data_IF_679786611516
#
_entry.id   IF_679786611516
#
_cell.length_a   1.000
_cell.length_b   1.000
_cell.length_c   1.000
_cell.angle_alpha   90.00
_cell.angle_beta   90.00
_cell.angle_gamma   90.00
#
_symmetry.space_group_name_H-M   'P 1'
#
loop_
_entity.id
_entity.type
_entity.pdbx_description
1 polymer ?
#
# COMPACT_ATOMS: atom_id res chain seq x y z
N UNK A 1 -10.56 0.11 5.93
CA UNK A 1 -9.69 0.20 5.98
C UNK A 1 -8.97 -0.35 6.90
N UNK A 2 -7.87 -0.94 6.92
CA UNK A 2 -6.69 -1.33 8.40
C UNK A 2 -5.61 -0.78 7.69
N UNK A 3 -4.93 0.07 9.33
CA UNK A 3 -3.47 0.34 9.41
C UNK A 3 -3.67 1.00 10.85
N UNK A 4 -2.51 2.29 10.73
CA UNK A 4 -2.16 2.43 11.63
C UNK A 4 -2.82 3.76 12.16
N UNK A 5 -3.67 4.04 12.62
CA UNK A 5 -4.59 5.08 12.57
C UNK A 5 -4.18 6.03 14.04
N UNK A 6 -4.39 7.53 13.66
CA UNK A 6 -3.55 8.22 14.84
C UNK A 6 -1.84 8.82 14.35
N UNK A 7 -1.62 8.17 13.16
CA UNK A 7 -0.31 8.28 12.72
C UNK A 7 -0.30 8.66 10.76
N UNK A 8 0.84 9.47 10.29
CA UNK A 8 0.32 10.10 9.52
C UNK A 8 -0.39 9.60 8.03
N UNK A 9 -0.06 7.93 7.95
CA UNK A 9 -0.11 7.27 6.51
C UNK A 9 -1.19 6.60 6.80
N UNK A 10 -1.79 5.95 8.30
CA UNK A 10 -2.87 5.59 8.27
C UNK A 10 -4.12 6.79 8.13
N UNK A 11 -3.94 7.57 8.93
CA UNK A 11 -5.02 8.90 8.64
C UNK A 11 -5.24 9.51 7.10
N UNK A 12 -3.89 9.55 6.47
CA UNK A 12 -4.23 9.87 5.01
C UNK A 12 -4.65 8.50 4.05
N UNK A 13 -4.57 7.64 4.60
CA UNK A 13 -5.47 6.73 3.44
C UNK A 13 -6.79 6.56 4.22
N UNK A 14 -7.38 6.70 5.40
CA UNK A 14 -8.36 6.74 5.92
C UNK A 14 -9.34 8.10 5.34
N UNK A 15 -8.33 9.29 5.31
CA UNK A 15 -8.75 10.47 4.81
C UNK A 15 -9.01 10.80 3.16
N UNK A 16 -8.37 9.92 2.79
CA UNK A 16 -8.54 9.87 1.65
C UNK A 16 -9.59 8.27 0.56
N UNK A 17 -9.84 7.67 1.22
CA UNK A 17 -11.38 6.58 1.11
C UNK A 17 -12.26 7.33 1.22
N UNK A 18 -12.19 8.30 2.76
CA UNK A 18 -13.50 8.92 3.31
C UNK A 18 -13.57 10.16 2.30
N UNK A 19 -12.80 10.79 1.88
CA UNK A 19 -12.92 12.12 0.45
C UNK A 19 -14.06 11.16 -0.68
N UNK A 20 -13.27 10.34 -1.14
CA UNK A 20 -13.55 9.61 -2.36
C UNK A 20 -15.04 9.09 -2.42
N UNK A 21 -15.37 8.24 -1.22
CA UNK A 21 -16.83 7.84 -0.97
C UNK A 21 -17.67 9.45 -0.65
N UNK A 22 -17.34 9.99 0.50
CA UNK A 22 -17.98 10.90 -0.47
C UNK A 22 -18.20 11.64 -1.28
N UNK A 23 -17.61 12.15 -2.32
CA UNK A 23 -17.45 12.65 -3.21
C UNK A 23 -18.21 11.58 -4.67
N UNK A 24 -18.11 9.98 -4.54
CA UNK A 24 -19.15 9.29 -4.82
C UNK A 24 -20.13 9.39 -4.46
N UNK A 25 -20.64 9.59 -3.10
CA UNK A 25 -22.52 9.17 -2.52
C UNK A 25 -22.54 10.88 -2.87
N UNK A 26 -22.47 12.13 -2.47
CA UNK A 26 -22.46 12.98 -3.26
C UNK A 26 -22.86 12.98 -4.63
N UNK A 27 -22.29 12.27 -5.75
CA UNK A 27 -22.94 12.41 -6.91
C UNK A 27 -23.72 11.33 -7.68
N UNK A 28 -24.43 10.99 -6.48
CA UNK A 28 -25.42 9.83 -7.02
C UNK A 28 -25.02 8.54 -6.35
N UNK A 29 -23.95 8.40 -6.17
CA UNK A 29 -23.61 6.91 -5.79
C UNK A 29 -23.16 5.97 -6.82
N UNK A 30 -23.43 4.64 -6.73
CA UNK A 30 -22.90 3.66 -8.16
C UNK A 30 -23.81 3.20 -8.62
N UNK A 31 -24.80 3.14 -9.78
CA UNK A 31 -24.93 2.24 -10.34
C UNK A 31 -24.83 0.87 -11.30
N UNK A 32 -24.66 -0.31 -10.17
CA UNK A 32 -24.63 -1.95 -10.56
C UNK A 32 -26.06 -2.12 -11.12
N UNK A 33 -25.97 -2.52 -12.35
CA UNK A 33 -26.98 -3.42 -13.19
C UNK A 33 -28.74 -2.26 -12.82
N UNK A 34 -28.28 -1.57 -12.53
CA UNK A 34 -29.91 -0.34 -12.40
C UNK A 34 -30.12 -0.56 -11.30
N UNK A 35 -29.57 -1.09 -9.85
CA UNK A 35 -29.21 -0.63 -8.36
C UNK A 35 -27.96 0.55 -7.82
N UNK A 36 -28.24 1.27 -7.19
CA UNK A 36 -27.65 2.65 -6.86
C UNK A 36 -26.70 1.66 -5.60
N UNK A 37 -25.98 1.47 -5.15
CA UNK A 37 -25.07 1.63 -4.20
C UNK A 37 -24.03 2.93 -3.94
N UNK A 38 -24.32 2.73 -1.96
CA UNK A 38 -23.67 3.86 -1.77
C UNK A 38 -22.56 3.16 -1.13
N UNK A 39 -20.98 4.17 -0.82
CA UNK A 39 -19.81 3.43 -0.27
C UNK A 39 -19.89 4.04 1.29
N UNK A 40 -19.67 2.99 1.84
CA UNK A 40 -19.65 2.97 3.78
C UNK A 40 -18.11 3.13 3.52
N UNK A 41 -17.42 3.93 5.02
CA UNK A 41 -15.70 3.77 5.08
C UNK A 41 -15.40 3.60 6.57
N UNK A 42 -15.12 2.76 6.73
CA UNK A 42 -14.80 2.49 8.42
C UNK A 42 -13.13 1.79 8.53
N UNK A 43 -12.63 2.32 9.75
CA UNK A 43 -11.16 1.97 9.93
C UNK A 43 -11.07 0.77 10.93
N UNK A 44 -10.19 0.69 11.16
CA UNK A 44 -8.94 -0.48 12.15
C UNK A 44 -7.80 0.07 12.44
N UNK A 45 -7.41 0.14 13.94
CA UNK A 45 -6.09 0.32 14.32
C UNK A 45 -5.01 -1.05 14.65
N UNK A 46 -4.06 -1.15 13.20
CA UNK A 46 -3.62 -2.71 13.40
C UNK A 46 -1.77 -2.15 14.08
N UNK A 47 -1.62 -1.23 14.70
CA UNK A 47 -0.37 -0.67 15.47
C UNK A 47 0.50 -1.50 14.80
N UNK A 48 0.85 -1.27 13.58
CA UNK A 48 2.07 -1.54 12.58
C UNK A 48 2.90 -0.81 12.68
N UNK A 49 3.39 0.10 12.75
CA UNK A 49 4.13 0.83 13.30
C UNK A 49 5.05 0.45 14.79
N UNK A 50 4.53 -0.03 15.70
CA UNK A 50 5.20 -0.38 17.02
C UNK A 50 6.07 -0.84 17.03
N UNK A 51 7.46 -0.36 17.35
CA UNK A 51 8.45 -0.94 17.65
C UNK A 51 8.83 -2.72 17.83
N UNK A 52 7.63 -3.22 18.49
CA UNK A 52 7.46 -4.40 18.40
C UNK A 52 6.41 -4.98 17.77
N UNK A 53 6.53 -5.66 17.09
CA UNK A 53 5.71 -6.98 16.28
C UNK A 53 4.78 -7.38 17.25
N UNK A 54 3.84 -6.44 17.21
CA UNK A 54 2.52 -6.78 18.31
C UNK A 54 0.91 -7.59 17.39
N UNK A 55 1.49 -8.78 16.71
CA UNK A 55 0.47 -9.67 15.54
C UNK A 55 -0.68 -9.34 16.13
N UNK A 56 -0.89 -10.15 17.31
CA UNK A 56 -2.25 -9.99 18.28
C UNK A 56 -3.04 -8.54 18.19
N UNK A 57 -2.95 -7.49 18.08
CA UNK A 57 -3.39 -6.32 17.71
C UNK A 57 -3.65 -6.24 16.15
N UNK A 58 -3.10 -6.41 15.31
CA UNK A 58 -3.54 -6.77 13.83
C UNK A 58 -4.55 -7.43 13.85
N UNK A 59 -4.34 -8.49 13.85
CA UNK A 59 -5.55 -10.07 14.32
C UNK A 59 -6.13 -9.32 14.71
N UNK A 60 -6.81 -9.05 15.85
CA UNK A 60 -7.97 -8.42 16.61
C UNK A 60 -8.32 -7.12 16.06
N UNK A 61 -7.81 -6.52 15.03
CA UNK A 61 -8.28 -5.04 14.14
C UNK A 61 -9.08 -5.68 12.68
N UNK A 62 -8.36 -6.78 12.49
CA UNK A 62 -8.97 -7.51 11.41
C UNK A 62 -10.32 -8.46 11.61
N UNK A 63 -10.37 -8.76 13.16
CA UNK A 63 -11.95 -9.34 13.69
C UNK A 63 -12.69 -8.20 13.51
N UNK A 64 -12.34 -7.29 14.38
CA UNK A 64 -13.38 -6.06 14.41
C UNK A 64 -13.67 -5.48 13.08
N UNK A 65 -13.04 -5.70 11.92
CA UNK A 65 -13.37 -5.31 10.65
C UNK A 65 -14.84 -6.50 9.69
N UNK A 66 -14.41 -7.72 10.04
CA UNK A 66 -14.86 -8.77 9.80
C UNK A 66 -16.65 -9.53 10.68
N UNK A 67 -15.98 -9.54 12.15
CA UNK A 67 -17.48 -9.59 12.65
C UNK A 67 -18.20 -8.50 13.06
N UNK A 68 -17.42 -7.66 13.70
CA UNK A 68 -18.25 -6.42 14.48
C UNK A 68 -18.77 -5.47 13.50
N UNK A 69 -17.99 -5.08 12.55
CA UNK A 69 -18.49 -4.36 11.60
C UNK A 69 -19.19 -4.37 10.42
N UNK A 70 -18.52 -6.04 9.81
CA UNK A 70 -19.19 -6.60 8.66
C UNK A 70 -18.84 -5.86 7.25
N UNK A 71 -17.35 -5.53 7.15
CA UNK A 71 -17.08 -5.06 6.09
C UNK A 71 -17.18 -6.03 5.04
N UNK A 72 -17.21 -5.10 3.67
CA UNK A 72 -17.72 -6.03 2.60
C UNK A 72 -16.37 -6.14 2.15
N UNK A 73 -15.40 -5.59 1.85
CA UNK A 73 -13.86 -6.21 1.77
C UNK A 73 -12.88 -4.69 2.37
N UNK A 74 -11.79 -5.03 2.53
CA UNK A 74 -10.68 -4.41 2.79
C UNK A 74 -9.66 -4.02 2.15
N UNK A 75 -8.86 -2.37 2.64
CA UNK A 75 -8.03 -2.04 2.07
C UNK A 75 -6.90 -1.28 3.10
N UNK A 76 -5.80 -1.70 3.16
CA UNK A 76 -4.57 -1.47 3.80
C UNK A 76 -3.97 -1.91 4.00
N UNK A 77 -2.57 -2.37 5.38
CA UNK A 77 -1.80 -3.25 5.27
C UNK A 77 -0.43 -2.00 4.82
N UNK A 78 0.22 -2.10 5.89
CA UNK A 78 1.67 -1.19 5.66
C UNK A 78 3.22 -1.90 5.91
N UNK A 79 3.06 -2.43 6.87
CA UNK A 79 4.62 -3.20 7.32
C UNK A 79 4.05 -4.55 7.06
N UNK A 80 4.89 -5.28 6.22
CA UNK A 80 4.61 -6.29 5.73
C UNK A 80 4.65 -7.65 6.56
N UNK A 81 5.74 -7.44 7.54
CA UNK A 81 5.71 -8.64 8.76
C UNK A 81 4.16 -8.56 9.51
N UNK A 82 4.13 -7.44 10.03
CA UNK A 82 2.82 -6.88 10.29
C UNK A 82 1.43 -7.90 9.77
N UNK A 83 1.24 -7.14 8.21
CA UNK A 83 0.17 -8.02 7.13
C UNK A 83 0.34 -9.38 7.30
N UNK A 84 1.50 -9.83 7.63
CA UNK A 84 1.75 -11.46 7.46
C UNK A 84 0.66 -12.31 8.57
N UNK A 85 0.81 -11.35 9.59
CA UNK A 85 -0.33 -12.17 10.66
C UNK A 85 -1.46 -12.05 10.69
N UNK A 86 -1.93 -10.76 10.04
CA UNK A 86 -3.44 -10.79 9.75
C UNK A 86 -3.96 -10.80 8.72
N UNK A 87 -3.62 -10.95 7.21
CA UNK A 87 -4.05 -11.19 6.54
C UNK A 87 -4.76 -13.09 6.05
N UNK A 88 -4.06 -13.42 6.74
CA UNK A 88 -5.13 -15.19 6.64
C UNK A 88 -6.69 -14.54 7.22
N UNK A 89 -7.10 -13.54 8.71
CA UNK A 89 -8.08 -13.97 9.13
C UNK A 89 -9.28 -13.29 7.89
N UNK A 90 -8.89 -12.50 6.69
CA UNK A 90 -9.76 -12.31 5.97
C UNK A 90 -9.38 -13.41 4.85
N UNK A 91 -8.49 -14.14 4.23
CA UNK A 91 -8.69 -15.47 3.40
C UNK A 91 -9.22 -16.51 3.98
N UNK A 92 -8.99 -16.56 5.25
CA UNK A 92 -10.09 -17.75 5.78
C UNK A 92 -11.44 -17.23 5.90
N UNK A 93 -11.97 -15.81 5.47
CA UNK A 93 -13.42 -15.19 5.66
C UNK A 93 -13.69 -15.18 4.03
N UNK A 94 -12.91 -15.63 3.20
CA UNK A 94 -13.05 -15.41 1.43
C UNK A 94 -13.19 -14.04 1.42
N UNK A 95 -12.64 -13.23 1.81
CA UNK A 95 -12.81 -11.51 1.79
C UNK A 95 -11.68 -11.00 0.99
N UNK A 96 -12.42 -10.23 -0.30
CA UNK A 96 -11.82 -9.57 -0.94
C UNK A 96 -10.56 -8.16 -0.11
N UNK A 97 -9.14 -8.45 -0.39
CA UNK A 97 -8.42 -7.51 0.46
C UNK A 97 -7.49 -6.74 -0.62
N UNK A 98 -7.10 -5.81 -0.70
CA UNK A 98 -6.49 -4.76 -1.39
C UNK A 98 -5.36 -3.91 -0.36
N UNK A 99 -4.25 -4.72 -0.41
CA UNK A 99 -3.00 -4.12 0.00
C UNK A 99 -2.73 -3.07 -0.84
N UNK A 100 -2.06 -2.11 -0.06
CA UNK A 100 -2.12 -0.58 -0.31
C UNK A 100 -0.40 0.26 0.25
N UNK A 101 0.30 -0.70 0.92
CA UNK A 101 1.05 -0.20 1.79
C UNK A 101 2.67 -1.22 1.68
N UNK A 102 2.22 -2.53 1.88
CA UNK A 102 3.12 -3.55 1.86
C UNK A 102 3.86 -4.25 0.92
N UNK A 103 5.29 -3.66 0.81
CA UNK A 103 5.96 -4.06 -0.95
C UNK A 103 6.56 -5.30 -0.90
N UNK A 104 6.01 -6.21 0.53
CA UNK A 104 6.92 -7.71 0.31
C UNK A 104 6.26 -8.58 -0.58
N UNK A 105 7.30 -9.31 -1.49
CA UNK A 105 6.63 -9.83 -2.34
C UNK A 105 5.80 -11.32 -1.76
N UNK A 106 6.39 -11.69 -0.44
CA UNK A 106 5.71 -12.90 -0.06
C UNK A 106 4.06 -12.63 -0.27
N UNK A 107 3.61 -11.66 -0.40
CA UNK A 107 2.03 -11.38 -0.27
C UNK A 107 1.68 -11.87 -1.70
N UNK A 108 2.26 -11.90 -2.54
CA UNK A 108 1.78 -12.10 -4.17
C UNK A 108 2.23 -13.26 -4.11
N UNK A 109 3.55 -13.90 -3.49
CA UNK A 109 3.67 -15.16 -3.79
C UNK A 109 2.58 -16.37 -3.00
N UNK A 110 2.20 -15.30 -1.89
CA UNK A 110 1.20 -16.74 -1.22
C UNK A 110 -0.18 -16.91 -2.72
N UNK A 111 -0.50 -15.83 -3.34
CA UNK A 111 -1.27 -15.93 -4.59
C UNK A 111 -0.95 -17.19 -5.50
N UNK A 112 0.39 -17.06 -5.35
CA UNK A 112 1.06 -18.04 -6.45
C UNK A 112 1.11 -19.71 -6.09
N UNK A 113 1.10 -19.85 -4.90
CA UNK A 113 1.91 -20.98 -4.37
C UNK A 113 0.36 -22.02 -3.45
N UNK A 114 -0.28 -20.97 -3.07
CA UNK A 114 -1.72 -21.23 -2.53
C UNK A 114 -3.09 -20.27 -3.00
N UNK A 115 -3.04 -20.54 -4.36
CA UNK A 115 -4.05 -19.51 -4.94
C UNK A 115 -5.48 -19.65 -4.44
N UNK A 116 -6.12 -21.09 -4.10
CA UNK A 116 -7.04 -21.87 -3.55
C UNK A 116 -7.74 -20.45 -2.41
N UNK A 117 -6.95 -20.37 -1.42
CA UNK A 117 -6.81 -19.54 -0.20
C UNK A 117 -6.94 -17.96 -0.60
N UNK A 118 -5.61 -17.71 -1.66
CA UNK A 118 -4.76 -16.62 -1.30
C UNK A 118 -5.44 -15.86 -2.48
N UNK A 119 -6.50 -16.25 -3.54
CA UNK A 119 -6.94 -15.60 -4.72
C UNK A 119 -7.79 -13.95 -4.22
N UNK A 120 -8.49 -13.96 -3.17
CA UNK A 120 -9.13 -12.60 -2.52
C UNK A 120 -7.68 -11.63 -2.46
N UNK A 121 -6.42 -11.52 -2.09
CA UNK A 121 -5.91 -10.63 -2.47
C UNK A 121 -5.14 -9.92 -3.60
N UNK A 122 -5.28 -8.47 -3.27
CA UNK A 122 -5.07 -7.95 -4.68
C UNK A 122 -4.13 -6.87 -4.07
N UNK A 123 -2.86 -6.46 -5.25
CA UNK A 123 -2.07 -5.14 -4.68
C UNK A 123 -2.31 -4.70 -5.73
N UNK A 124 -2.57 -3.33 -5.53
CA UNK A 124 -2.44 -2.66 -7.12
C UNK A 124 -1.33 -1.76 -6.38
N UNK A 125 -0.66 -1.19 -5.32
CA UNK A 125 -0.11 -0.36 -4.75
C UNK A 125 0.66 -0.92 -3.64
N UNK A 126 1.91 -0.97 -2.63
CA UNK A 126 2.99 -0.48 -4.14
C UNK A 126 3.51 -1.63 -5.19
N UNK A 127 3.62 -0.95 -6.14
CA UNK A 127 4.26 -1.61 -7.24
C UNK A 127 6.05 -2.48 -6.12
N UNK A 128 5.86 -4.12 -6.48
CA UNK A 128 6.47 -4.82 -5.85
C UNK A 128 7.58 -4.56 -5.29
N UNK A 129 8.67 -4.84 -4.64
CA UNK A 129 10.06 -4.52 -4.26
C UNK A 129 11.02 -4.53 -5.35
N UNK A 130 10.53 -5.34 -6.26
CA UNK A 130 11.81 -5.70 -7.45
C UNK A 130 11.02 -4.67 -8.35
N UNK A 131 10.48 -4.22 -8.65
CA UNK A 131 9.45 -2.97 -9.75
C UNK A 131 9.76 -1.60 -8.99
N UNK A 132 9.42 -1.84 -7.83
CA UNK A 132 9.54 -0.32 -7.42
C UNK A 132 11.21 0.16 -7.42
N UNK A 133 12.42 -1.07 -7.30
CA UNK A 133 13.81 -0.54 -7.64
C UNK A 133 14.20 -0.45 -9.02
N UNK A 134 13.12 -0.68 -9.67
CA UNK A 134 13.45 -0.83 -11.45
C UNK A 134 12.76 0.78 -11.67
N UNK A 135 11.99 1.69 -11.17
CA UNK A 135 11.42 2.96 -10.77
C UNK A 135 11.98 3.83 -10.15
N UNK A 136 12.74 3.33 -9.07
CA UNK A 136 13.77 4.46 -8.43
C UNK A 136 15.17 4.59 -9.22
N UNK A 137 15.16 3.37 -10.18
CA UNK A 137 16.69 3.54 -10.95
C UNK A 137 16.30 4.46 -12.44
N UNK A 138 14.74 4.40 -12.45
CA UNK A 138 13.98 4.78 -14.07
C UNK A 138 14.19 6.32 -13.67
N UNK A 139 13.04 7.16 -12.05
CA UNK A 139 13.65 8.06 -11.94
C UNK A 139 15.12 8.89 -11.42
N UNK A 140 15.51 8.16 -10.97
CA UNK A 140 17.25 8.80 -10.82
C UNK A 140 17.78 8.96 -12.59
N UNK A 141 17.75 8.00 -13.51
CA UNK A 141 18.01 8.17 -14.40
C UNK A 141 16.84 9.52 -15.54
N UNK A 142 16.08 9.37 -15.50
CA UNK A 142 15.54 10.32 -15.82
C UNK A 142 15.86 11.84 -14.92
N UNK A 143 16.15 12.24 -13.74
CA UNK A 143 16.52 12.89 -12.74
C UNK A 143 18.03 13.31 -13.46
N UNK A 144 18.82 12.40 -13.60
CA UNK A 144 20.27 12.56 -14.22
C UNK A 144 19.96 13.28 -15.43
N UNK A 145 19.57 13.04 -16.28
CA UNK A 145 18.94 13.39 -18.32
C UNK A 145 18.29 14.90 -17.82
N UNK A 146 17.32 14.86 -17.02
CA UNK A 146 16.77 16.21 -16.84
C UNK A 146 17.59 17.43 -16.40
N UNK A 147 18.54 16.88 -15.78
CA UNK A 147 19.67 17.99 -14.91
C UNK A 147 20.61 18.02 -15.98
N UNK A 148 21.15 17.26 -16.72
CA UNK A 148 21.75 17.25 -18.02
C UNK A 148 21.10 18.44 -19.22
N UNK A 149 20.14 17.93 -19.07
CA UNK A 149 19.49 18.89 -20.39
C UNK A 149 19.33 20.57 -19.86
N UNK A 150 19.13 20.71 -18.55
CA UNK A 150 18.48 21.34 -18.04
C UNK A 150 19.74 22.55 -17.78
N UNK A 151 20.99 22.31 -17.08
CA UNK A 151 21.93 22.71 -16.73
C UNK A 151 23.22 22.71 -17.37
N UNK A 152 23.58 21.70 -18.43
CA UNK A 152 24.61 21.79 -19.15
C UNK A 152 25.50 20.69 -18.65
N UNK A 153 25.27 20.10 -17.78
CA UNK A 153 26.04 19.00 -16.68
C UNK A 153 26.78 18.17 -17.96
N UNK A 154 28.08 18.17 -18.22
CA UNK A 154 28.51 17.17 -19.61
C UNK A 154 28.80 17.77 -21.02
N UNK A 155 28.91 19.21 -20.94
CA UNK A 155 29.03 19.87 -22.16
C UNK A 155 30.12 20.43 -21.98
N UNK A 156 31.24 20.85 -22.68
CA UNK A 156 32.26 21.44 -22.60
C UNK A 156 31.49 23.25 -22.47
N UNK A 157 32.53 23.97 -21.35
CA UNK A 157 32.06 24.93 -20.94
C UNK A 157 31.36 24.98 -19.37
N UNK A 158 30.70 23.81 -19.24
CA UNK A 158 29.83 24.44 -18.21
C UNK A 158 30.46 23.29 -16.68
N UNK A 159 30.02 23.53 -15.39
CA UNK A 159 30.75 22.62 -14.02
C UNK A 159 30.70 21.50 -14.53
N UNK A 160 31.78 20.83 -13.95
CA UNK A 160 32.46 19.67 -14.02
C UNK A 160 31.95 18.91 -12.70
N UNK A 161 31.26 19.04 -12.17
CA UNK A 161 31.10 18.09 -11.27
C UNK A 161 30.50 17.15 -11.25
N UNK A 162 31.33 15.59 -11.57
CA UNK A 162 30.74 14.22 -11.97
C UNK A 162 30.51 14.22 -10.74
N UNK A 163 29.36 13.67 -10.96
CA UNK A 163 28.59 13.04 -9.42
C UNK A 163 29.38 10.88 -10.00
N UNK A 164 30.65 10.97 -8.83
CA UNK A 164 31.45 10.04 -8.70
C UNK A 164 31.06 8.89 -8.80
N UNK A 165 29.97 8.93 -6.86
CA UNK A 165 29.28 8.02 -6.24
C UNK A 165 28.04 8.29 -5.84
N UNK A 166 27.03 8.14 -5.75
CA UNK A 166 25.80 7.81 -5.10
C UNK A 166 25.64 6.63 -3.78
N UNK A 167 25.72 6.87 -2.79
CA UNK A 167 25.27 6.47 -1.55
C UNK A 167 23.98 6.17 -1.71
N UNK A 168 23.29 5.04 -1.87
CA UNK A 168 21.60 4.18 -1.26
C UNK A 168 21.99 3.96 0.41
N UNK A 169 21.30 4.31 0.71
CA UNK A 169 21.15 3.57 2.18
C UNK A 169 19.49 2.63 2.29
N UNK A 170 19.81 1.83 1.26
CA UNK A 170 18.42 0.82 2.03
C UNK A 170 18.36 0.31 3.50
N UNK A 171 17.00 0.37 3.76
CA UNK A 171 16.64 -0.28 5.05
C UNK A 171 16.86 -1.73 4.92
N UNK A 172 17.29 -2.16 5.75
CA UNK A 172 17.39 -4.30 6.06
C UNK A 172 16.34 -4.17 6.21
N UNK A 173 15.33 -4.61 5.77
CA UNK A 173 13.91 -5.28 6.08
C UNK A 173 14.44 -7.01 6.44
N UNK A 174 15.08 -7.61 7.19
CA UNK A 174 15.28 -8.77 7.83
C UNK A 174 13.87 -9.30 8.57
#
# INVERSE_FOLDING_TARGET
MIGDTGELVGDSNYEGAYFAAKEINEAGGVDVGGTTYYIGVTREVSDEKNPQILTSRGISAARRLIFDKEVDYVMGGFRSESLIAYIEEFMDEEMLFIGTGAAADIHTQFVIDEYDRYKYFFRPMPINSTALGSQILSTFVGLILTMQGTYGIGREGYSTHNIKQIGILAEDLG
#
